data_IF_785454843964
#
_entry.id   IF_785454843964
#
_cell.length_a   1.000
_cell.length_b   1.000
_cell.length_c   1.000
_cell.angle_alpha   90.00
_cell.angle_beta   90.00
_cell.angle_gamma   90.00
#
_symmetry.space_group_name_H-M   'P 1'
#
loop_
_entity.id
_entity.type
_entity.pdbx_description
1 polymer ?
#
# COMPACT_ATOMS: atom_id res chain seq x y z
N UNK A 1 -10.01 -7.95 -18.36
CA UNK A 1 -11.47 -6.86 -19.51
C UNK A 1 -11.56 -7.54 -20.62
N UNK A 2 -10.49 -7.66 -21.77
CA UNK A 2 -11.28 -7.99 -23.19
C UNK A 2 -11.65 -9.49 -23.09
N UNK A 3 -11.17 -10.40 -22.37
CA UNK A 3 -12.15 -11.43 -22.40
C UNK A 3 -13.85 -11.55 -21.75
N UNK A 4 -13.88 -10.83 -20.92
CA UNK A 4 -15.61 -10.23 -20.61
C UNK A 4 -16.06 -9.98 -21.18
N UNK A 5 -15.67 -8.60 -22.52
CA UNK A 5 -15.97 -8.28 -23.45
C UNK A 5 -16.45 -8.86 -25.00
N UNK A 6 -15.25 -10.18 -24.84
CA UNK A 6 -15.92 -10.62 -26.16
C UNK A 6 -16.63 -12.24 -25.68
N UNK A 7 -16.95 -12.55 -24.66
CA UNK A 7 -17.67 -13.60 -24.18
C UNK A 7 -19.20 -12.96 -23.53
N UNK A 8 -18.90 -12.36 -22.79
CA UNK A 8 -20.70 -11.98 -22.31
C UNK A 8 -21.20 -11.66 -23.25
N UNK A 9 -20.97 -10.17 -24.38
CA UNK A 9 -21.84 -9.78 -25.32
C UNK A 9 -20.90 -9.51 -26.75
N UNK A 10 -20.80 -9.67 -27.91
CA UNK A 10 -20.05 -9.95 -28.51
C UNK A 10 -20.01 -8.24 -29.01
N UNK A 11 -21.53 -8.18 -29.06
CA UNK A 11 -21.72 -6.65 -29.54
C UNK A 11 -21.04 -5.45 -28.54
N UNK A 12 -21.07 -5.38 -27.53
CA UNK A 12 -20.40 -4.62 -26.22
C UNK A 12 -19.04 -4.20 -26.99
N UNK A 13 -18.16 -5.07 -27.78
CA UNK A 13 -16.44 -4.56 -28.41
C UNK A 13 -16.94 -3.88 -29.21
N UNK A 14 -18.03 -3.80 -30.08
CA UNK A 14 -18.52 -2.50 -31.43
C UNK A 14 -18.62 -1.70 -31.14
N UNK A 15 -19.13 -1.43 -29.70
CA UNK A 15 -19.64 -0.16 -29.30
C UNK A 15 -18.93 0.79 -28.09
N UNK A 16 -18.15 -0.25 -27.43
CA UNK A 16 -16.95 0.40 -26.41
C UNK A 16 -15.68 -0.28 -27.23
N UNK A 17 -14.92 0.25 -28.11
CA UNK A 17 -13.77 -0.22 -28.42
C UNK A 17 -12.82 -0.09 -28.31
N UNK A 18 -12.10 -0.80 -28.03
CA UNK A 18 -10.92 -0.69 -26.94
C UNK A 18 -10.13 0.79 -27.03
N UNK A 19 -9.41 0.49 -28.46
CA UNK A 19 -8.71 1.50 -29.05
C UNK A 19 -9.10 3.05 -28.55
N UNK A 20 -10.40 3.29 -28.00
CA UNK A 20 -11.12 4.46 -27.66
C UNK A 20 -11.49 4.76 -26.98
N UNK A 21 -11.14 3.38 -25.12
CA UNK A 21 -11.20 3.64 -24.17
C UNK A 21 -10.59 4.69 -23.67
N UNK A 22 -11.17 5.20 -22.67
CA UNK A 22 -10.99 6.53 -21.81
C UNK A 22 -10.38 5.47 -20.55
N UNK A 23 -8.92 5.51 -19.82
CA UNK A 23 -8.55 5.75 -19.00
C UNK A 23 -8.46 5.99 -17.85
N UNK A 24 -9.36 5.58 -16.54
CA UNK A 24 -8.82 6.38 -15.41
C UNK A 24 -8.20 5.74 -14.51
N UNK A 25 -6.88 6.80 -14.36
CA UNK A 25 -6.01 6.57 -13.55
C UNK A 25 -6.25 6.47 -12.38
N UNK A 26 -5.56 6.04 -11.35
CA UNK A 26 -5.67 5.59 -9.74
C UNK A 26 -4.79 7.14 -9.38
N UNK A 27 -5.31 7.80 -8.31
CA UNK A 27 -4.95 8.74 -7.75
C UNK A 27 -3.69 8.68 -7.43
N UNK A 28 -2.93 9.94 -7.12
CA UNK A 28 -1.80 9.77 -6.63
C UNK A 28 -1.64 10.22 -5.31
N UNK A 29 -0.61 10.53 -4.64
CA UNK A 29 -0.16 9.85 -2.93
C UNK A 29 -1.14 11.28 -2.43
N UNK A 30 -0.38 12.49 -3.33
CA UNK A 30 -0.96 13.71 -2.74
C UNK A 30 -2.98 14.01 -2.68
N UNK A 31 -3.27 13.31 -3.87
CA UNK A 31 -4.93 13.37 -4.22
C UNK A 31 -5.21 12.28 -3.28
N UNK A 32 -4.61 11.06 -2.95
CA UNK A 32 -4.99 10.65 -1.79
C UNK A 32 -4.79 10.96 -0.24
N UNK A 33 -4.42 11.75 0.21
CA UNK A 33 -4.00 12.56 1.20
C UNK A 33 -5.31 13.40 1.18
N UNK A 34 -5.46 14.58 0.49
CA UNK A 34 -6.09 15.58 0.37
C UNK A 34 -7.76 15.11 0.27
N UNK A 35 -7.90 13.66 -0.02
CA UNK A 35 -9.37 13.31 -0.04
C UNK A 35 -9.95 12.72 0.89
N UNK A 36 -8.67 12.06 1.57
CA UNK A 36 -8.38 11.22 3.28
C UNK A 36 -8.38 12.51 4.20
N UNK A 37 -7.87 13.81 3.67
CA UNK A 37 -8.28 14.77 4.92
C UNK A 37 -9.79 15.31 4.53
N UNK A 38 -10.21 15.77 3.51
CA UNK A 38 -11.59 16.36 3.37
C UNK A 38 -12.73 15.41 3.67
N UNK A 39 -12.04 13.91 3.82
CA UNK A 39 -13.29 12.87 4.13
C UNK A 39 -13.33 12.74 5.36
N UNK A 40 -12.55 13.08 6.33
CA UNK A 40 -12.18 12.72 7.51
C UNK A 40 -13.34 14.12 7.99
N UNK A 41 -12.80 15.54 7.89
CA UNK A 41 -13.10 16.79 8.11
C UNK A 41 -15.10 16.69 7.77
N UNK A 42 -15.28 16.70 7.20
CA UNK A 42 -16.30 16.10 6.14
C UNK A 42 -17.09 15.20 7.18
N UNK A 43 -16.61 14.33 7.81
CA UNK A 43 -17.17 13.77 9.37
C UNK A 43 -17.48 14.18 10.33
N UNK A 44 -16.61 15.50 10.61
CA UNK A 44 -16.41 15.89 12.11
C UNK A 44 -15.36 15.33 12.58
N UNK A 45 -14.52 14.48 11.80
CA UNK A 45 -13.56 13.99 12.64
C UNK A 45 -11.91 15.06 12.25
N UNK A 46 -10.91 14.95 13.26
CA UNK A 46 -10.42 15.55 13.03
C UNK A 46 -9.01 14.43 13.01
N UNK A 47 -7.29 14.89 12.46
CA UNK A 47 -6.60 13.87 12.36
C UNK A 47 -5.81 14.26 13.93
N UNK A 48 -4.98 13.50 14.82
CA UNK A 48 -4.59 14.11 16.45
C UNK A 48 -2.97 14.54 15.82
N UNK A 49 -2.34 14.08 15.14
CA UNK A 49 -0.94 14.47 14.21
C UNK A 49 -1.47 13.99 12.79
N UNK A 50 0.14 14.57 12.56
CA UNK A 50 0.37 14.58 10.53
C UNK A 50 0.71 13.26 10.29
N UNK A 51 1.27 12.57 11.92
CA UNK A 51 2.24 11.01 11.50
C UNK A 51 0.94 10.12 11.39
N UNK A 52 -0.31 10.13 12.33
CA UNK A 52 -1.56 9.54 11.76
C UNK A 52 -2.26 9.70 10.51
N UNK A 53 -2.03 10.75 9.96
CA UNK A 53 -2.80 10.91 8.47
C UNK A 53 -1.59 10.57 7.82
N UNK A 54 -0.45 10.38 7.87
CA UNK A 54 0.64 9.66 7.00
C UNK A 54 1.00 7.90 7.00
N UNK A 55 0.24 7.72 8.12
CA UNK A 55 -0.06 6.30 8.53
C UNK A 55 -1.26 5.65 8.12
N UNK A 56 -1.89 6.40 7.64
CA UNK A 56 -3.77 6.15 7.45
C UNK A 56 -3.30 6.29 5.67
N UNK A 57 -2.45 7.02 4.70
CA UNK A 57 -2.18 7.31 3.58
C UNK A 57 -1.12 6.13 3.22
N UNK A 58 0.02 5.65 4.19
CA UNK A 58 0.88 4.78 3.99
C UNK A 58 -0.40 3.08 4.16
N UNK A 59 -1.94 3.45 4.78
CA UNK A 59 -2.17 1.77 4.10
C UNK A 59 -2.97 1.57 3.14
N UNK A 60 -3.58 3.43 2.64
CA UNK A 60 -4.11 3.03 1.25
C UNK A 60 -3.05 2.84 0.16
N UNK A 61 -1.41 3.24 0.36
CA UNK A 61 -0.87 2.46 -1.03
C UNK A 61 -0.40 1.23 -0.94
N UNK A 62 -0.32 0.60 0.31
CA UNK A 62 -0.53 -0.69 0.21
C UNK A 62 -1.40 -1.37 -0.29
N UNK A 63 -2.84 -0.87 0.02
CA UNK A 63 -4.17 -1.15 -0.99
C UNK A 63 -4.10 -1.09 -2.33
N UNK A 64 -3.85 -0.13 -2.67
CA UNK A 64 -3.49 0.59 -4.30
C UNK A 64 -2.92 -0.47 -4.68
N UNK A 65 -1.88 -1.68 -4.54
CA UNK A 65 -1.29 -2.43 -5.31
C UNK A 65 -2.20 -3.86 -4.93
N UNK A 66 -3.58 -4.23 -4.59
CA UNK A 66 -4.15 -4.96 -4.27
C UNK A 66 -5.10 -4.87 -5.85
N UNK A 67 -5.95 -6.01 -6.42
CA UNK A 67 -6.15 -6.28 -7.25
C UNK A 67 -7.48 -5.44 -7.05
N UNK A 68 -8.31 -5.08 -5.88
CA UNK A 68 -9.74 -4.64 -5.75
C UNK A 68 -9.35 -3.00 -5.20
N UNK A 69 -8.20 -2.39 -5.74
CA UNK A 69 -8.19 -0.81 -5.34
C UNK A 69 -8.93 -0.01 -5.78
N UNK A 70 -9.80 0.79 -5.00
CA UNK A 70 -11.35 1.36 -5.35
C UNK A 70 -11.06 2.98 -5.03
N UNK A 71 -9.63 3.57 -5.59
CA UNK A 71 -9.63 5.10 -4.85
C UNK A 71 -10.24 5.20 -3.90
N UNK A 72 -11.23 6.54 -4.51
CA UNK A 72 -12.34 6.67 -2.84
C UNK A 72 -13.55 6.20 -2.13
N UNK A 73 -12.95 4.91 -3.13
CA UNK A 73 -13.99 3.62 -2.23
C UNK A 73 -13.08 3.17 -1.06
N UNK A 74 -11.59 2.82 -1.63
CA UNK A 74 -11.00 2.60 -0.65
C UNK A 74 -10.95 3.74 0.68
N UNK A 75 -10.76 4.78 0.57
CA UNK A 75 -10.62 6.10 1.43
C UNK A 75 -12.08 6.06 1.97
N UNK A 76 -13.10 5.87 1.40
CA UNK A 76 -14.37 5.42 2.55
C UNK A 76 -14.47 4.34 3.27
N UNK A 77 -13.81 3.28 2.74
CA UNK A 77 -14.20 1.63 3.60
C UNK A 77 -12.71 1.83 4.38
N UNK A 78 -11.75 2.96 4.38
CA UNK A 78 -10.86 2.90 5.73
C UNK A 78 -11.45 4.12 6.87
N UNK A 79 -12.22 4.77 6.34
CA UNK A 79 -12.72 5.93 7.27
C UNK A 79 -13.83 5.86 8.18
N UNK A 80 -14.53 4.27 7.03
CA UNK A 80 -15.73 3.53 7.87
C UNK A 80 -15.08 2.86 8.67
N UNK A 81 -14.09 2.44 8.93
CA UNK A 81 -13.38 1.41 9.83
C UNK A 81 -13.04 2.31 11.08
N UNK A 82 -12.07 3.25 10.76
CA UNK A 82 -12.30 4.46 11.83
C UNK A 82 -12.87 5.07 12.34
N UNK A 83 -14.06 5.56 11.47
CA UNK A 83 -15.86 6.01 12.39
C UNK A 83 -15.80 5.05 13.29
N UNK A 84 -16.07 3.46 13.34
CA UNK A 84 -16.50 2.51 13.95
C UNK A 84 -15.68 2.68 15.49
N UNK A 85 -14.31 2.45 15.14
CA UNK A 85 -13.39 2.73 16.28
C UNK A 85 -13.08 3.59 17.29
N UNK A 86 -13.62 4.90 16.44
CA UNK A 86 -13.68 6.22 17.61
C UNK A 86 -15.19 5.93 18.09
N UNK A 87 -15.94 5.86 17.56
CA UNK A 87 -17.27 5.88 18.05
C UNK A 87 -17.24 4.83 19.44
N UNK A 88 -16.45 3.60 18.87
CA UNK A 88 -16.62 2.70 20.09
C UNK A 88 -15.80 2.96 21.18
N UNK A 89 -14.37 4.26 20.81
CA UNK A 89 -13.64 4.74 22.37
C UNK A 89 -14.36 6.14 22.88
N UNK A 90 -15.66 6.00 22.55
CA UNK A 90 -16.35 7.09 23.16
C UNK A 90 -16.21 8.63 22.63
N UNK A 91 -17.34 9.24 22.03
CA UNK A 91 -17.41 10.72 21.56
C UNK A 91 -16.25 11.23 21.11
N UNK A 92 -15.10 10.85 20.98
CA UNK A 92 -13.84 11.38 20.68
C UNK A 92 -13.85 11.69 19.44
N UNK A 93 -13.83 13.50 18.55
CA UNK A 93 -13.60 13.66 17.29
C UNK A 93 -12.09 13.81 17.17
N UNK A 94 -11.22 13.39 17.54
CA UNK A 94 -10.06 13.23 17.17
C UNK A 94 -9.65 11.53 17.05
N UNK A 95 -8.92 11.29 15.73
CA UNK A 95 -8.10 10.21 14.90
C UNK A 95 -6.52 9.82 15.55
N UNK A 96 -6.57 9.19 16.23
CA UNK A 96 -5.45 8.04 16.56
C UNK A 96 -5.17 7.18 15.84
N UNK A 97 -3.17 6.57 15.95
CA UNK A 97 -2.67 5.48 15.44
C UNK A 97 -3.62 3.89 15.82
N UNK A 98 -4.04 4.22 16.94
CA UNK A 98 -5.18 2.73 17.14
C UNK A 98 -6.32 2.44 16.84
N UNK A 99 -7.20 3.80 16.35
CA UNK A 99 -8.46 3.70 15.52
C UNK A 99 -8.04 3.30 13.93
N UNK A 100 -6.82 3.43 13.37
CA UNK A 100 -6.25 2.97 12.23
C UNK A 100 -5.48 0.77 12.64
N UNK A 101 -5.70 0.56 13.66
CA UNK A 101 -5.41 -0.72 13.88
C UNK A 101 -4.26 -0.57 13.93
N UNK A 102 -3.11 0.52 14.02
CA UNK A 102 -1.43 0.68 14.21
C UNK A 102 -1.67 1.05 15.56
N UNK A 103 -0.21 0.18 16.18
CA UNK A 103 0.34 0.39 17.57
C UNK A 103 1.63 1.19 17.51
N UNK A 104 1.66 2.57 18.25
CA UNK A 104 2.95 3.16 18.32
C UNK A 104 3.62 2.85 18.15
N UNK A 105 3.53 1.24 19.17
CA UNK A 105 5.18 0.77 18.82
C UNK A 105 5.42 -0.56 17.85
N UNK A 106 4.80 -0.55 16.91
CA UNK A 106 4.37 -1.26 15.44
C UNK A 106 5.52 -0.76 14.46
N UNK A 107 6.65 -0.03 14.90
CA UNK A 107 7.67 0.54 14.27
C UNK A 107 8.25 -0.83 13.36
N UNK A 108 7.67 -0.86 11.85
CA UNK A 108 8.16 -1.31 10.93
C UNK A 108 8.93 -2.83 11.08
N UNK A 109 8.61 -3.26 12.08
CA UNK A 109 9.46 -4.67 11.96
C UNK A 109 8.34 -5.16 13.10
N UNK A 110 7.08 -5.83 13.05
CA UNK A 110 6.57 -6.88 14.00
C UNK A 110 7.47 -7.62 14.67
N UNK A 111 7.34 -7.87 15.99
CA UNK A 111 8.27 -8.68 16.77
C UNK A 111 8.42 -9.96 16.06
N UNK A 112 7.57 -10.26 15.18
CA UNK A 112 7.34 -11.76 14.23
C UNK A 112 7.97 -11.45 13.24
N UNK A 113 8.25 -10.80 12.70
CA UNK A 113 9.23 -10.22 11.37
C UNK A 113 10.47 -10.46 12.03
N UNK A 114 11.10 -9.79 13.19
CA UNK A 114 12.36 -10.06 13.54
C UNK A 114 12.31 -11.48 14.17
N UNK A 115 11.31 -12.03 14.13
CA UNK A 115 11.93 -14.06 15.11
C UNK A 115 11.92 -14.30 13.87
N UNK A 116 11.47 -14.10 12.79
CA UNK A 116 11.02 -14.42 10.87
C UNK A 116 12.19 -14.01 10.39
N UNK A 117 13.13 -13.02 10.63
CA UNK A 117 13.99 -12.94 10.40
C UNK A 117 15.10 -13.57 11.24
N UNK A 118 15.30 -13.31 12.62
CA UNK A 118 16.52 -14.30 13.26
C UNK A 118 16.10 -16.00 12.58
N UNK A 119 15.10 -16.35 12.75
CA UNK A 119 14.69 -17.96 12.23
C UNK A 119 15.41 -18.12 11.12
N UNK A 120 15.15 -17.58 10.04
CA UNK A 120 15.43 -17.46 8.79
C UNK A 120 17.16 -17.41 8.62
N UNK A 121 18.03 -16.63 9.81
CA UNK A 121 19.21 -16.30 9.66
C UNK A 121 19.49 -17.52 10.15
N UNK A 122 18.70 -17.99 10.85
CA UNK A 122 19.38 -19.41 11.68
C UNK A 122 19.66 -20.45 10.84
N UNK A 123 18.58 -20.32 10.39
CA UNK A 123 17.96 -21.90 9.34
C UNK A 123 19.19 -21.26 7.96
N UNK A 124 19.21 -20.42 7.61
CA UNK A 124 20.85 -19.92 6.44
C UNK A 124 21.88 -20.25 7.15
N UNK A 125 22.12 -20.21 8.39
CA UNK A 125 23.26 -20.38 9.07
C UNK A 125 23.32 -21.77 8.48
N UNK A 126 22.47 -22.91 8.57
CA UNK A 126 22.57 -24.18 8.77
C UNK A 126 22.82 -24.95 7.14
N UNK A 127 22.42 -23.84 6.20
CA UNK A 127 22.18 -24.22 4.64
C UNK A 127 24.19 -24.12 4.30
N UNK A 128 24.59 -25.69 4.14
CA UNK A 128 25.57 -25.80 3.83
C UNK A 128 26.21 -25.01 2.45
N UNK A 129 27.35 -23.70 2.31
CA UNK A 129 27.35 -23.25 0.98
C UNK A 129 26.68 -21.66 0.44
N UNK A 130 26.00 -21.52 2.01
CA UNK A 130 25.37 -20.27 1.90
C UNK A 130 25.85 -19.07 1.46
N UNK A 131 27.35 -18.87 1.83
CA UNK A 131 28.56 -17.57 1.62
C UNK A 131 28.09 -17.08 0.03
N UNK A 132 28.02 -17.85 -1.21
CA UNK A 132 27.93 -17.09 -2.31
C UNK A 132 26.44 -16.23 -2.21
N UNK A 133 25.13 -17.14 -1.69
CA UNK A 133 24.40 -16.05 -1.58
C UNK A 133 24.19 -14.80 -0.53
N UNK A 134 25.03 -15.10 0.42
CA UNK A 134 24.82 -14.05 1.11
C UNK A 134 25.75 -12.56 0.33
N UNK A 135 26.57 -13.02 0.13
CA UNK A 135 27.50 -12.17 -0.61
C UNK A 135 26.26 -11.69 -2.16
N UNK A 136 26.05 -12.36 -2.57
CA UNK A 136 24.74 -11.82 -3.60
C UNK A 136 24.05 -10.77 -2.84
N UNK A 137 23.09 -11.01 -1.60
CA UNK A 137 22.52 -10.30 -1.03
C UNK A 137 22.96 -8.95 -0.89
N UNK A 138 24.49 -9.44 -0.15
CA UNK A 138 25.03 -8.15 -0.31
C UNK A 138 25.33 -6.99 -1.44
N UNK A 139 25.26 -7.65 -2.31
CA UNK A 139 25.47 -7.01 -3.86
C UNK A 139 24.43 -6.14 -4.52
N UNK A 140 23.34 -6.92 -3.82
CA UNK A 140 21.87 -6.58 -4.09
C UNK A 140 21.18 -5.16 -3.74
N UNK A 141 21.77 -5.05 -2.11
CA UNK A 141 21.50 -4.33 -1.04
C UNK A 141 22.45 -2.84 -1.80
N UNK A 142 23.43 -3.38 -2.16
CA UNK A 142 24.58 -2.27 -2.61
C UNK A 142 24.15 -1.81 -3.74
N UNK A 143 23.46 -2.58 -4.71
CA UNK A 143 22.98 -1.66 -6.12
C UNK A 143 21.50 -1.42 -5.69
N UNK A 144 20.81 -1.40 -5.20
CA UNK A 144 19.49 -0.82 -4.38
C UNK A 144 19.98 0.38 -4.03
N UNK A 145 21.35 0.53 -2.85
CA UNK A 145 21.46 2.06 -2.61
C UNK A 145 22.19 2.48 -3.59
N UNK A 146 23.00 2.38 -4.56
CA UNK A 146 23.21 2.93 -5.13
C UNK A 146 22.25 3.76 -6.26
N UNK A 147 20.98 2.85 -6.72
CA UNK A 147 19.94 2.87 -7.53
C UNK A 147 19.29 4.39 -6.73
N UNK A 148 18.98 4.19 -5.60
CA UNK A 148 18.41 5.31 -4.39
C UNK A 148 19.57 6.73 -4.65
N UNK A 149 20.59 6.49 -4.74
CA UNK A 149 21.81 7.57 -5.29
C UNK A 149 21.53 8.23 -6.46
N UNK A 150 21.57 7.65 -7.34
CA UNK A 150 21.16 7.97 -8.76
C UNK A 150 20.12 8.32 -8.78
N UNK A 151 19.01 8.35 -7.80
CA UNK A 151 17.56 8.88 -8.75
C UNK A 151 16.62 8.22 -9.17
N UNK A 152 17.28 6.61 -9.56
CA UNK A 152 16.56 5.85 -10.33
C UNK A 152 15.67 4.89 -9.39
N UNK A 153 15.61 5.33 -8.42
CA UNK A 153 14.61 4.09 -7.37
C UNK A 153 13.57 5.62 -7.05
N UNK A 154 12.58 5.67 -7.56
CA UNK A 154 11.98 7.03 -6.38
C UNK A 154 10.57 6.06 -5.16
N UNK A 155 11.33 5.76 -4.14
CA UNK A 155 10.96 5.91 -3.05
C UNK A 155 9.36 6.10 -2.60
N UNK A 156 9.03 6.86 -3.49
CA UNK A 156 7.57 6.97 -3.27
C UNK A 156 6.52 6.36 -4.81
N UNK A 157 7.32 5.85 -5.81
CA UNK A 157 6.11 5.26 -6.54
C UNK A 157 6.63 3.66 -6.00
N UNK A 158 5.46 3.23 -6.29
CA UNK A 158 5.32 1.43 -5.87
C UNK A 158 5.77 0.75 -7.06
N UNK A 159 7.01 -0.28 -6.45
CA UNK A 159 7.09 -0.85 -7.23
C UNK A 159 6.15 -1.81 -8.10
N UNK A 160 6.04 -2.08 -9.46
CA UNK A 160 5.27 -2.46 -10.97
C UNK A 160 5.05 -4.26 -10.19
N UNK A 161 3.88 -4.20 -10.44
CA UNK A 161 3.70 -5.81 -9.80
C UNK A 161 4.58 -6.88 -9.89
N UNK A 162 5.15 -7.61 -9.36
CA UNK A 162 6.04 -8.34 -9.11
C UNK A 162 5.07 -10.19 -10.11
N UNK A 163 5.79 -10.11 -11.54
CA UNK A 163 5.06 -10.94 -12.58
C UNK A 163 4.52 -10.42 -13.82
N UNK A 164 4.88 -8.87 -13.58
CA UNK A 164 4.54 -8.78 -15.40
C UNK A 164 5.78 -8.51 -16.09
N UNK A 165 6.86 -9.02 -15.65
CA UNK A 165 8.24 -9.13 -16.61
C UNK A 165 7.75 -10.51 -17.50
N UNK A 166 6.89 -10.84 -18.25
CA UNK A 166 6.52 -11.79 -19.27
C UNK A 166 7.78 -11.23 -20.90
#
# INVERSE_FOLDING_TARGET
MFKMLREANPGLQRRFSPESAFHFADFSDEQLEELLHRTAAAAGLKWSSRKVRKAALGLLIRERIQPNFGNAGSVNSLLGRVKSAVAARGDAREIILADLGLDENAAGGSAKTEALLAEVEAEMSELFKAEHLRAHFDDLAARLTTLEKDGELDASRPADKVGSYV
#
